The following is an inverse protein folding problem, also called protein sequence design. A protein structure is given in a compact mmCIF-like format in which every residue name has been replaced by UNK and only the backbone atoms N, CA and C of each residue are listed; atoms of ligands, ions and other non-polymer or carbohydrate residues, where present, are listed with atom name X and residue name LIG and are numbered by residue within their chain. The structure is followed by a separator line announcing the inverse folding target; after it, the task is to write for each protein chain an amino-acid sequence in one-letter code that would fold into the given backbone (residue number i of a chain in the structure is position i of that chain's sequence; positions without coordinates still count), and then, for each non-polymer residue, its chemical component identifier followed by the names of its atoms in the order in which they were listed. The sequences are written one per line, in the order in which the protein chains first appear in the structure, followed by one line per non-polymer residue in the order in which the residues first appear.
data_IF_725234286955
#
_entry.id   IF_725234286955
#
_cell.length_a   1.000
_cell.length_b   1.000
_cell.length_c   1.000
_cell.angle_alpha   90.00
_cell.angle_beta   90.00
_cell.angle_gamma   90.00
#
_symmetry.space_group_name_H-M   'P 1'
#
loop_
_entity.id
_entity.type
_entity.pdbx_description
1 polymer ?
#
# COMPACT_ATOMS: atom_id res chain seq x y z
N UNK A 1 -28.17 -8.27 15.21
CA UNK A 1 -27.73 -7.58 14.02
C UNK A 1 -27.74 -9.33 12.72
N UNK A 2 -28.25 -9.42 12.00
CA UNK A 2 -29.11 -10.71 10.90
C UNK A 2 -27.95 -10.32 9.92
N UNK A 3 -26.62 -11.45 10.02
CA UNK A 3 -26.04 -11.13 8.61
C UNK A 3 -26.70 -11.66 7.67
N UNK A 4 -27.34 -10.46 7.22
CA UNK A 4 -28.12 -11.22 5.28
C UNK A 4 -27.43 -11.61 4.77
N UNK A 5 -26.73 -13.24 4.45
CA UNK A 5 -26.15 -13.36 3.53
C UNK A 5 -26.50 -12.92 2.39
N UNK A 6 -25.64 -12.23 1.36
CA UNK A 6 -25.62 -12.09 0.12
C UNK A 6 -25.63 -13.55 -0.83
N UNK A 7 -26.79 -13.72 -1.75
CA UNK A 7 -26.54 -14.78 -2.69
C UNK A 7 -25.22 -15.06 -2.81
N UNK A 8 -24.52 -16.30 -3.16
CA UNK A 8 -23.38 -16.73 -3.70
C UNK A 8 -23.32 -16.50 -5.45
N UNK A 9 -23.35 -15.01 -5.78
CA UNK A 9 -22.93 -14.65 -7.68
C UNK A 9 -21.75 -15.05 -7.31
N UNK A 10 -20.83 -15.78 -9.06
CA UNK A 10 -19.17 -15.88 -8.67
C UNK A 10 -18.59 -14.65 -8.76
N UNK A 11 -19.11 -13.38 -8.43
CA UNK A 11 -18.33 -11.55 -8.57
C UNK A 11 -18.11 -12.06 -7.11
N UNK A 12 -19.30 -11.79 -6.22
CA UNK A 12 -19.38 -11.78 -4.32
C UNK A 12 -17.73 -12.20 -4.29
N UNK A 13 -17.75 -14.09 -4.69
CA UNK A 13 -16.57 -14.55 -4.39
C UNK A 13 -15.26 -14.14 -4.81
N UNK A 14 -15.10 -13.46 -6.17
CA UNK A 14 -14.08 -12.69 -6.39
C UNK A 14 -13.60 -11.46 -5.52
N UNK A 15 -14.53 -10.83 -5.00
CA UNK A 15 -14.61 -9.30 -4.39
C UNK A 15 -14.39 -9.62 -2.87
N UNK A 16 -14.29 -11.18 -2.60
CA UNK A 16 -14.58 -11.86 -1.39
C UNK A 16 -12.81 -11.93 -1.28
N UNK A 17 -12.31 -12.56 -2.18
CA UNK A 17 -10.73 -13.05 -1.96
C UNK A 17 -10.13 -11.41 -2.44
N UNK A 18 -10.45 -10.58 -3.08
CA UNK A 18 -9.67 -9.36 -2.49
C UNK A 18 -9.31 -8.90 -1.91
N UNK A 19 -10.68 -8.78 -1.05
CA UNK A 19 -10.70 -8.15 0.42
C UNK A 19 -10.19 -8.76 1.35
N UNK A 20 -9.96 -10.53 1.45
CA UNK A 20 -9.02 -10.97 2.49
C UNK A 20 -7.55 -10.76 1.90
N UNK A 21 -7.39 -10.61 0.54
CA UNK A 21 -5.61 -10.18 0.09
C UNK A 21 -5.55 -8.73 0.79
N UNK A 22 -6.32 -8.02 0.40
CA UNK A 22 -6.06 -6.50 1.10
C UNK A 22 -5.91 -6.48 2.18
N UNK A 23 -6.51 -7.63 2.84
CA UNK A 23 -6.46 -7.12 4.25
C UNK A 23 -5.21 -8.02 5.37
N UNK A 24 -4.91 -8.81 4.52
CA UNK A 24 -3.69 -9.94 4.61
C UNK A 24 -2.65 -9.05 4.34
N UNK A 25 -2.52 -8.03 2.98
CA UNK A 25 -1.35 -7.40 3.09
C UNK A 25 -1.38 -6.19 4.22
N UNK A 26 -2.15 -6.08 4.69
CA UNK A 26 -2.10 -4.79 5.31
C UNK A 26 -1.72 -5.04 7.01
N UNK A 27 -2.52 -6.48 7.28
CA UNK A 27 -1.92 -7.10 8.45
C UNK A 27 -0.44 -7.42 8.33
N UNK A 28 -0.05 -8.05 7.58
CA UNK A 28 1.38 -8.54 7.44
C UNK A 28 2.33 -6.65 7.31
N UNK A 29 2.04 -5.99 6.56
CA UNK A 29 2.42 -4.74 6.79
C UNK A 29 2.43 -4.14 7.70
N UNK A 30 1.02 -3.77 8.81
CA UNK A 30 1.34 -3.58 10.38
C UNK A 30 2.05 -4.72 11.11
N UNK A 31 2.23 -5.83 11.11
CA UNK A 31 3.24 -6.39 11.28
C UNK A 31 4.75 -6.30 10.89
N UNK A 32 5.12 -6.03 9.50
CA UNK A 32 6.71 -5.66 9.51
C UNK A 32 6.94 -4.00 9.85
N UNK A 33 6.06 -3.72 10.12
CA UNK A 33 6.28 -2.07 10.72
C UNK A 33 6.18 -2.44 12.21
N UNK A 34 5.79 -3.11 12.83
CA UNK A 34 5.67 -3.22 14.37
C UNK A 34 7.21 -4.12 14.56
N UNK A 35 7.56 -4.99 13.21
CA UNK A 35 9.16 -5.28 13.72
C UNK A 35 10.31 -4.57 13.73
N UNK A 36 10.31 -3.64 12.53
CA UNK A 36 10.75 -2.66 12.29
C UNK A 36 11.15 -1.87 13.59
N UNK A 37 10.01 -1.11 14.32
CA UNK A 37 9.96 -0.11 15.00
C UNK A 37 10.83 -1.34 16.27
N UNK A 38 10.13 -2.42 16.73
CA UNK A 38 10.94 -3.20 17.55
C UNK A 38 12.56 -3.64 17.38
N UNK A 39 13.05 -3.50 15.83
CA UNK A 39 14.14 -3.80 15.70
C UNK A 39 15.29 -2.68 16.37
N UNK A 40 14.66 -1.43 15.43
CA UNK A 40 15.33 -0.60 15.70
C UNK A 40 15.49 0.20 17.26
N UNK A 41 14.10 0.07 18.17
CA UNK A 41 14.20 0.37 19.35
C UNK A 41 15.01 -0.29 19.95
N UNK A 42 15.22 -2.11 19.85
CA UNK A 42 16.27 -2.89 20.69
C UNK A 42 17.64 -2.12 19.72
N UNK A 43 17.81 -1.88 18.62
CA UNK A 43 19.22 -1.73 18.26
C UNK A 43 19.63 -0.04 18.64
N UNK A 44 18.77 0.99 19.03
CA UNK A 44 19.35 1.78 19.93
C UNK A 44 19.48 1.31 21.33
N UNK A 45 18.74 1.30 21.93
CA UNK A 45 19.22 0.32 23.19
C UNK A 45 20.53 -0.06 23.69
N UNK A 46 20.85 -0.92 22.45
CA UNK A 46 22.43 -1.23 22.19
C UNK A 46 23.36 -0.61 21.94
N UNK A 47 23.35 0.54 21.18
CA UNK A 47 24.47 1.35 20.89
C UNK A 47 25.01 2.62 21.40
N UNK A 48 23.36 3.22 22.01
CA UNK A 48 24.16 4.44 23.05
C UNK A 48 23.39 4.31 24.30
N UNK A 49 23.96 4.18 25.72
CA UNK A 49 23.11 4.79 26.61
C UNK A 49 23.10 6.36 26.87
N UNK A 50 21.78 6.27 26.29
CA UNK A 50 21.65 7.67 26.82
C UNK A 50 22.47 8.72 26.54
N UNK A 51 23.02 9.48 25.45
CA UNK A 51 23.56 10.99 25.71
C UNK A 51 22.77 12.17 25.46
N UNK A 52 21.09 12.19 24.85
CA UNK A 52 20.21 13.45 24.65
C UNK A 52 18.97 12.96 25.24
N UNK A 53 18.57 12.80 26.10
CA UNK A 53 17.28 13.40 26.48
C UNK A 53 16.15 13.73 26.08
N UNK A 54 15.90 14.65 25.06
CA UNK A 54 15.34 15.18 24.17
C UNK A 54 15.00 14.18 22.88
N UNK A 55 16.11 13.88 22.51
CA UNK A 55 16.05 12.72 21.28
C UNK A 55 15.49 11.21 21.63
N UNK A 56 15.85 10.77 22.99
CA UNK A 56 15.12 10.15 23.75
C UNK A 56 13.49 9.77 23.97
N UNK A 57 13.27 10.86 24.48
CA UNK A 57 11.37 11.75 24.30
C UNK A 57 10.76 11.52 23.07
N UNK A 58 11.65 12.03 22.18
CA UNK A 58 10.71 12.06 20.64
C UNK A 58 10.76 10.89 20.37
N UNK A 59 12.05 10.22 20.63
CA UNK A 59 11.94 8.57 19.99
C UNK A 59 11.05 7.87 20.48
N UNK A 60 10.72 8.03 21.91
CA UNK A 60 10.06 6.88 22.47
C UNK A 60 7.96 7.54 22.00
N UNK A 61 7.82 9.15 22.23
CA UNK A 61 6.91 9.30 21.66
C UNK A 61 6.09 8.83 20.29
N UNK A 62 7.04 8.78 19.32
CA UNK A 62 7.34 8.80 17.75
C UNK A 62 7.08 6.56 17.81
N UNK A 63 7.70 6.33 18.33
CA UNK A 63 7.30 4.47 18.78
C UNK A 63 6.53 4.22 19.23
N UNK A 64 5.57 4.87 20.50
CA UNK A 64 4.23 4.97 20.98
C UNK A 64 3.04 5.28 19.60
N UNK A 65 3.41 6.14 18.75
CA UNK A 65 2.35 6.62 17.98
C UNK A 65 2.48 5.56 16.76
N UNK A 66 3.14 5.01 16.31
CA UNK A 66 3.57 4.25 15.00
C UNK A 66 3.04 2.72 15.51
N UNK A 67 3.33 2.28 17.08
CA UNK A 67 2.87 1.30 17.46
C UNK A 67 1.39 1.05 17.30
N UNK A 68 0.63 2.04 17.98
CA UNK A 68 -0.55 2.49 17.87
C UNK A 68 -1.00 2.63 16.70
N UNK A 69 -0.61 2.93 15.42
CA UNK A 69 -1.02 2.62 14.24
C UNK A 69 -1.18 1.05 14.22
N UNK A 70 0.06 0.68 14.04
CA UNK A 70 0.12 -0.97 13.62
C UNK A 70 -0.95 -1.97 14.05
N UNK A 71 -1.03 -1.24 15.75
CA UNK A 71 -2.45 -2.27 16.16
C UNK A 71 -3.40 -2.21 15.78
N UNK A 72 -3.75 -0.71 15.88
CA UNK A 72 -5.15 -0.76 15.00
C UNK A 72 -5.30 -1.16 13.77
N UNK A 73 -4.35 -0.87 13.27
CA UNK A 73 -4.45 -2.25 11.62
C UNK A 73 -4.72 -3.30 12.04
N UNK A 74 -3.75 -3.61 12.42
CA UNK A 74 -4.06 -5.59 12.88
C UNK A 74 -5.73 -5.30 13.32
N UNK A 75 -6.01 -4.58 14.13
CA UNK A 75 -7.24 -4.78 14.95
C UNK A 75 -8.22 -4.88 13.91
N UNK A 76 -8.33 -3.74 13.31
CA UNK A 76 -9.45 -3.33 12.47
C UNK A 76 -9.70 -4.72 11.11
N UNK A 77 -8.07 -5.14 10.57
CA UNK A 77 -7.98 -5.53 9.22
C UNK A 77 -8.49 -7.78 10.38
N UNK A 78 -8.51 -8.06 11.18
CA UNK A 78 -9.14 -9.03 12.07
C UNK A 78 -10.45 -9.49 11.74
N UNK A 79 -10.73 -10.44 11.72
CA UNK A 79 -11.87 -11.15 11.63
C UNK A 79 -12.36 -11.59 9.84
N UNK A 80 -13.95 -11.91 10.17
CA UNK A 80 -14.39 -12.26 8.98
C UNK A 80 -14.90 -10.55 7.65
N UNK A 81 -15.05 -11.04 6.45
CA UNK A 81 -15.47 -9.57 5.60
C UNK A 81 -16.31 -9.28 5.94
N UNK A 82 -17.17 -8.64 6.66
CA UNK A 82 -18.59 -7.97 6.31
C UNK A 82 -18.80 -7.78 4.83
N UNK A 83 -20.04 -7.93 4.58
CA UNK A 83 -21.11 -8.25 3.50
C UNK A 83 -21.03 -6.22 2.77
N UNK A 84 -21.22 -5.27 3.95
CA UNK A 84 -21.21 -3.85 3.38
C UNK A 84 -19.44 -3.64 3.34
N UNK A 85 -18.95 -4.12 3.48
CA UNK A 85 -17.43 -3.59 2.76
C UNK A 85 -17.45 -4.39 1.16
N UNK A 86 -18.17 -5.56 1.21
CA UNK A 86 -18.05 -6.05 -0.62
C UNK A 86 -18.62 -4.87 -0.95
N UNK A 87 -19.65 -4.66 -0.96
CA UNK A 87 -20.69 -3.36 -1.55
C UNK A 87 -20.17 -2.27 -1.80
N UNK A 88 -19.35 -1.40 -0.56
CA UNK A 88 -18.34 -0.75 -0.73
C UNK A 88 -16.92 -0.47 -1.35
N UNK A 89 -16.21 -1.70 -1.42
CA UNK A 89 -15.21 -1.97 -2.79
C UNK A 89 -15.74 -1.89 -3.72
N UNK A 90 -17.20 -2.36 -3.86
CA UNK A 90 -17.64 -2.74 -5.75
C UNK A 90 -18.10 -0.86 -5.85
N UNK A 91 -18.72 -0.67 -5.25
CA UNK A 91 -19.11 0.83 -5.57
C UNK A 91 -17.86 1.84 -5.34
N UNK A 92 -16.70 1.44 -4.73
CA UNK A 92 -15.75 1.85 -4.77
C UNK A 92 -14.72 2.03 -5.81
N UNK A 93 -14.44 0.93 -5.90
CA UNK A 93 -13.82 0.43 -7.85
C UNK A 93 -14.81 0.50 -9.06
N UNK A 94 -16.17 0.93 -8.91
CA UNK A 94 -17.29 1.38 -10.16
C UNK A 94 -16.61 3.14 -10.06
N UNK A 95 -16.78 3.59 -9.24
CA UNK A 95 -16.38 5.20 -9.08
C UNK A 95 -15.13 5.43 -9.53
N UNK A 96 -13.95 4.70 -9.21
CA UNK A 96 -12.74 4.90 -9.55
C UNK A 96 -12.09 4.16 -10.92
N UNK A 97 -13.12 3.61 -11.52
CA UNK A 97 -12.82 3.21 -12.87
C UNK A 97 -13.49 4.25 -13.52
N UNK A 98 -14.68 4.90 -13.02
CA UNK A 98 -15.62 5.91 -14.39
C UNK A 98 -14.87 7.37 -14.10
N UNK A 99 -14.42 7.70 -13.47
CA UNK A 99 -13.28 8.46 -12.78
C UNK A 99 -12.02 8.53 -13.74
N UNK A 100 -11.32 7.22 -13.48
CA UNK A 100 -10.36 7.01 -14.40
C UNK A 100 -10.77 7.17 -15.91
N UNK A 101 -11.70 6.45 -16.66
CA UNK A 101 -12.07 6.07 -17.93
C UNK A 101 -12.05 7.82 -18.19
N UNK A 102 -12.76 9.16 -17.49
CA UNK A 102 -12.99 10.74 -17.56
C UNK A 102 -11.68 11.06 -17.86
N UNK A 103 -10.45 10.43 -17.57
CA UNK A 103 -8.93 11.05 -17.79
C UNK A 103 -8.71 11.62 -15.96
N UNK A 104 -9.09 10.42 -15.24
CA UNK A 104 -8.73 11.73 -13.70
C UNK A 104 -7.72 10.03 -13.25
N UNK A 105 -6.42 10.79 -12.79
CA UNK A 105 -5.45 10.42 -12.63
C UNK A 105 -5.56 9.73 -11.24
N UNK A 106 -4.69 8.74 -10.57
CA UNK A 106 -5.21 7.86 -9.29
C UNK A 106 -3.87 9.17 -8.65
N UNK A 107 -3.89 9.01 -7.79
CA UNK A 107 -3.01 9.76 -6.83
C UNK A 107 -1.58 9.50 -6.89
N UNK A 108 -1.58 8.05 -7.11
CA UNK A 108 -0.14 7.66 -7.12
C UNK A 108 0.56 7.99 -8.07
N UNK A 109 0.13 8.88 -9.35
CA UNK A 109 0.23 9.44 -10.42
C UNK A 109 0.55 10.49 -10.56
N UNK A 110 0.33 11.44 -9.12
CA UNK A 110 0.44 12.87 -9.22
C UNK A 110 1.52 12.99 -8.55
N UNK A 111 2.02 14.50 -9.59
CA UNK A 111 3.71 15.25 -9.41
C UNK A 111 4.57 15.14 -8.07
N UNK A 112 3.47 15.48 -7.11
CA UNK A 112 4.04 15.43 -5.52
C UNK A 112 4.60 14.31 -5.34
N UNK A 113 3.96 12.79 -5.13
CA UNK A 113 4.15 11.61 -5.11
C UNK A 113 5.24 11.15 -5.85
N UNK A 114 5.77 11.29 -6.97
CA UNK A 114 6.53 11.38 -8.02
C UNK A 114 7.80 11.94 -7.37
N UNK A 115 7.60 13.12 -6.88
CA UNK A 115 8.68 13.76 -5.81
C UNK A 115 9.04 13.45 -4.92
N UNK A 116 8.37 12.84 -3.73
CA UNK A 116 8.78 11.92 -2.61
C UNK A 116 8.87 10.68 -3.20
N UNK A 117 8.70 9.55 -4.21
CA UNK A 117 9.75 8.76 -4.81
C UNK A 117 10.96 9.03 -5.34
N UNK A 118 11.06 10.24 -5.89
CA UNK A 118 12.47 10.87 -6.12
C UNK A 118 13.37 10.88 -4.88
N UNK A 119 12.97 11.59 -3.98
CA UNK A 119 13.32 11.90 -2.65
C UNK A 119 14.03 10.31 -2.17
N UNK A 120 13.35 9.86 -2.18
CA UNK A 120 13.34 7.95 -1.81
C UNK A 120 14.78 7.42 -2.73
N UNK A 121 14.28 7.08 -3.86
CA UNK A 121 15.54 7.09 -4.63
C UNK A 121 16.81 7.45 -4.49
N UNK A 122 16.79 9.04 -4.34
CA UNK A 122 18.12 9.50 -4.03
C UNK A 122 18.68 9.24 -2.46
N UNK A 123 18.12 9.12 -1.61
CA UNK A 123 18.16 8.51 -0.10
C UNK A 123 18.94 7.30 -0.43
N UNK A 124 18.05 6.12 -1.20
CA UNK A 124 18.38 4.72 -1.19
C UNK A 124 20.52 5.19 -2.53
N UNK A 125 20.16 6.36 -3.15
CA UNK A 125 21.69 6.34 -3.49
C UNK A 125 22.76 6.98 -3.02
N UNK A 126 22.51 7.43 -1.69
CA UNK A 126 23.08 7.94 -0.39
C UNK A 126 23.82 6.95 0.87
N UNK A 127 22.34 6.19 0.46
CA UNK A 127 23.18 4.88 1.40
C UNK A 127 23.88 3.80 0.65
N UNK A 128 23.33 3.61 -0.91
CA UNK A 128 24.06 2.56 -1.41
C UNK A 128 25.85 3.40 -1.79
N UNK A 129 26.21 4.49 -1.73
CA UNK A 129 27.56 5.35 -1.61
C UNK A 129 27.97 5.34 0.42
N UNK A 130 27.39 5.48 0.84
CA UNK A 130 27.79 5.06 2.23
C UNK A 130 28.13 4.08 2.31
N UNK A 131 27.69 3.14 1.90
CA UNK A 131 28.08 1.85 2.31
C UNK A 131 29.10 0.92 1.42
N UNK A 132 29.66 1.97 0.46
CA UNK A 132 30.26 1.59 -0.47
C UNK A 132 31.60 2.39 -0.25
N UNK A 133 31.35 3.28 0.49
CA UNK A 133 32.19 4.31 -0.10
C UNK A 133 33.16 4.39 1.54
N UNK A 134 32.35 4.01 3.01
CA UNK A 134 32.77 4.81 4.47
C UNK A 134 33.31 3.47 5.02
N UNK A 135 32.80 2.36 4.86
CA UNK A 135 32.48 1.35 5.94
C UNK A 135 33.46 0.17 4.85
N UNK A 136 34.53 -0.39 5.97
CA UNK A 136 35.55 -1.34 4.96
C UNK A 136 35.37 -2.38 4.40
N UNK A 137 36.40 -3.07 3.76
CA UNK A 137 36.22 -4.05 2.29
C UNK A 137 35.43 -5.28 2.61
N UNK A 138 34.09 -5.48 3.46
CA UNK A 138 34.01 -6.70 3.41
C UNK A 138 32.79 -7.27 2.33
N UNK A 139 32.91 -8.27 1.82
CA UNK A 139 31.82 -8.52 0.53
C UNK A 139 30.91 -8.66 1.07
N UNK A 140 30.03 -8.34 2.14
CA UNK A 140 28.94 -8.36 2.23
C UNK A 140 28.29 -6.89 2.34
N UNK A 141 28.85 -5.88 2.22
CA UNK A 141 28.80 -4.34 2.35
C UNK A 141 28.51 -3.87 0.68
N UNK A 142 29.34 -4.23 -0.07
CA UNK A 142 29.68 -4.22 -1.38
C UNK A 142 28.02 -4.48 -2.01
N UNK A 143 27.71 -6.29 -1.71
CA UNK A 143 26.25 -6.55 -1.93
C UNK A 143 25.21 -5.83 -1.33
N UNK A 144 24.94 -5.17 -0.07
CA UNK A 144 23.90 -4.50 0.58
C UNK A 144 23.93 -3.09 -0.28
N UNK A 145 25.45 -2.57 -0.40
CA UNK A 145 25.77 -0.87 -1.11
C UNK A 145 24.89 -1.26 -2.97
N UNK A 146 25.22 -2.14 -3.43
CA UNK A 146 24.29 -3.14 -4.72
C UNK A 146 22.82 -3.11 -4.22
N UNK A 147 22.06 -3.44 -3.58
CA UNK A 147 20.69 -3.84 -3.33
C UNK A 147 20.41 -2.19 -3.30
N UNK A 148 20.39 -1.42 -2.46
CA UNK A 148 20.18 0.10 -2.77
C UNK A 148 20.28 0.46 -3.71
N UNK A 149 21.68 0.53 -4.67
CA UNK A 149 22.04 0.81 -5.60
C UNK A 149 20.85 0.80 -6.81
N UNK A 150 20.83 -0.92 -6.84
CA UNK A 150 19.65 -0.85 -7.62
C UNK A 150 18.35 -0.68 -7.67
N UNK A 151 18.06 -0.67 -6.46
CA UNK A 151 17.03 -0.06 -5.82
C UNK A 151 16.29 1.14 -6.12
N UNK A 152 17.46 2.07 -6.53
CA UNK A 152 17.22 3.57 -6.78
C UNK A 152 17.04 3.38 -8.05
N UNK A 153 17.69 2.78 -8.80
CA UNK A 153 17.73 2.67 -10.25
C UNK A 153 16.25 2.14 -11.09
N UNK A 154 15.91 1.16 -9.99
CA UNK A 154 14.20 0.61 -9.91
C UNK A 154 13.47 1.55 -9.70
N UNK A 155 13.06 2.64 -8.60
CA UNK A 155 12.39 3.54 -8.21
C UNK A 155 12.59 4.84 -9.94
N UNK A 156 13.60 5.06 -10.53
CA UNK A 156 13.84 6.23 -11.36
C UNK A 156 13.47 5.40 -12.46
N UNK A 157 13.38 4.33 -12.61
CA UNK A 157 12.53 3.34 -14.03
C UNK A 157 11.26 3.82 -13.96
N UNK A 158 10.63 3.53 -12.80
CA UNK A 158 8.89 3.73 -12.25
C UNK A 158 8.71 5.04 -12.44
N UNK A 159 9.71 5.58 -11.98
CA UNK A 159 8.98 7.19 -11.91
C UNK A 159 9.28 7.55 -13.31
N UNK A 160 10.20 7.51 -14.57
CA UNK A 160 10.29 8.14 -15.42
C UNK A 160 9.74 7.48 -16.87
N UNK A 161 9.68 5.99 -16.74
CA UNK A 161 9.58 4.78 -17.62
C UNK A 161 8.14 4.52 -17.62
N UNK A 162 8.12 3.81 -16.68
CA UNK A 162 6.37 3.05 -16.52
C UNK A 162 5.22 4.00 -16.10
N UNK A 163 5.58 4.77 -15.00
CA UNK A 163 4.06 5.01 -14.30
C UNK A 163 3.47 6.20 -15.54
N UNK A 164 4.64 7.18 -16.26
CA UNK A 164 4.14 7.75 -17.48
C UNK A 164 3.28 6.62 -18.95
N UNK A 165 3.90 5.14 -19.05
CA UNK A 165 3.11 4.83 -19.55
C UNK A 165 2.27 3.90 -19.23
N UNK A 166 2.28 3.85 -17.89
CA UNK A 166 1.00 3.30 -17.75
C UNK A 166 -0.56 4.51 -17.25
N UNK A 167 0.09 5.76 -16.68
CA UNK A 167 -1.21 6.47 -17.20
C UNK A 167 -1.78 7.02 -18.10
N UNK A 168 -0.94 7.27 -19.29
CA UNK A 168 -1.44 6.86 -20.46
C UNK A 168 -2.79 5.66 -21.18
N UNK A 169 -2.33 4.75 -20.94
CA UNK A 169 -3.29 3.56 -20.98
C UNK A 169 -4.01 3.38 -19.43
N UNK A 170 -4.05 4.35 -18.79
CA UNK A 170 -5.18 3.80 -17.72
C UNK A 170 -6.65 4.33 -18.55
N UNK A 171 -6.82 5.51 -19.04
CA UNK A 171 -8.31 5.60 -19.16
C UNK A 171 -8.75 4.48 -20.46
N UNK A 172 -8.03 3.87 -21.18
CA UNK A 172 -8.72 2.88 -22.48
C UNK A 172 -8.79 1.51 -21.45
N UNK A 173 -8.09 1.55 -20.54
CA UNK A 173 -7.74 -0.02 -19.68
C UNK A 173 -9.36 0.41 -19.14
N UNK A 174 -9.31 1.49 -18.14
CA UNK A 174 -10.51 1.58 -17.58
C UNK A 174 -11.89 1.41 -18.04
N UNK A 175 -11.54 2.50 -19.08
CA UNK A 175 -13.07 1.93 -20.02
C UNK A 175 -13.69 0.75 -20.68
N UNK A 176 -12.50 0.58 -21.03
CA UNK A 176 -12.34 -1.06 -21.37
C UNK A 176 -13.54 -1.94 -20.56
N UNK A 177 -12.92 -1.97 -19.35
CA UNK A 177 -13.15 -2.55 -18.19
C UNK A 177 -14.42 -2.36 -17.53
N UNK A 178 -14.94 -0.82 -17.66
CA UNK A 178 -16.17 -0.30 -17.34
C UNK A 178 -17.12 -1.44 -17.89
N UNK A 179 -16.65 -0.89 -19.58
CA UNK A 179 -17.93 -1.70 -20.90
C UNK A 179 -18.11 -3.06 -20.56
N UNK A 180 -16.79 -4.09 -19.83
CA UNK A 180 -17.05 -5.42 -19.37
C UNK A 180 -18.26 -5.32 -18.35
N UNK A 181 -18.05 -4.65 -16.88
CA UNK A 181 -18.57 -5.08 -16.20
C UNK A 181 -20.33 -4.39 -16.26
N UNK A 182 -20.40 -3.38 -16.93
CA UNK A 182 -21.66 -3.09 -17.59
C UNK A 182 -22.26 -4.26 -18.74
N UNK A 183 -21.75 -4.55 -19.49
CA UNK A 183 -22.07 -5.65 -20.03
C UNK A 183 -22.58 -6.87 -19.63
N UNK A 184 -21.79 -7.22 -18.57
CA UNK A 184 -22.08 -8.37 -18.16
C UNK A 184 -23.44 -8.40 -16.50
N UNK A 185 -23.92 -7.16 -16.41
CA UNK A 185 -25.33 -7.60 -15.95
C UNK A 185 -24.46 -6.86 -14.27
N UNK A 186 -23.63 -7.02 -14.00
CA UNK A 186 -22.99 -6.05 -12.51
C UNK A 186 -23.64 -4.79 -12.22
N UNK A 187 -23.84 -4.12 -13.38
CA UNK A 187 -24.92 -2.78 -12.81
C UNK A 187 -26.30 -3.01 -12.37
N UNK A 188 -27.14 -4.11 -12.81
CA UNK A 188 -28.41 -4.28 -12.42
C UNK A 188 -28.57 -5.51 -11.24
N UNK A 189 -27.82 -5.52 -10.31
CA UNK A 189 -27.52 -6.46 -9.04
C UNK A 189 -28.24 -5.44 -8.26
N UNK A 190 -27.79 -4.37 -8.04
CA UNK A 190 -28.18 -3.31 -6.88
C UNK A 190 -30.01 -3.04 -6.74
N UNK A 191 -30.66 -3.06 -7.81
CA UNK A 191 -32.25 -2.62 -7.64
C UNK A 191 -33.11 -4.11 -7.74
N UNK A 192 -32.89 -5.10 -7.55
CA UNK A 192 -33.83 -5.97 -7.50
C UNK A 192 -34.01 -6.76 -5.87
N UNK A 193 -33.39 -6.40 -4.76
CA UNK A 193 -33.87 -6.78 -3.16
C UNK A 193 -34.69 -5.75 -2.38
N UNK A 194 -35.05 -4.68 -2.79
CA UNK A 194 -35.47 -3.41 -2.22
C UNK A 194 -37.22 -3.41 -2.97
N UNK A 195 -37.82 -4.13 -4.32
CA UNK A 195 -38.75 -3.66 -4.71
C UNK A 195 -39.54 -5.18 -4.50
N UNK A 196 -39.36 -6.45 -3.61
CA UNK A 196 -40.22 -7.04 -3.34
C UNK A 196 -40.56 -6.94 -1.75
N UNK A 197 -40.92 -5.71 -0.90
CA UNK A 197 -41.81 -5.84 0.05
C UNK A 197 -42.98 -4.78 0.12
#
# INVERSE_FOLDING_TARGET
MQQQSLPDQPETSWYKGRLKKIRLLRLLTGILLLCLILSFFIGTLFRSPFRDIPSLVVFVVFSLLMSGFAVSEIMTNWGPVPVEAINQLRQHERSLLFQQAQGALPWQYRLWVRGLELLLAAFSFELAAGHTILVMPERAQWVIGGVYFLAGLGLLADIFYFKPKQARQLATKSASELSFRLSSGEATGENHSDSDM
#
